data_IF_331598157038
#
_entry.id   IF_331598157038
#
_cell.length_a   1.000
_cell.length_b   1.000
_cell.length_c   1.000
_cell.angle_alpha   90.00
_cell.angle_beta   90.00
_cell.angle_gamma   90.00
#
_symmetry.space_group_name_H-M   'P 1'
#
loop_
_entity.id
_entity.type
_entity.pdbx_description
1 polymer ?
#
# COMPACT_ATOMS: atom_id res chain seq x y z
N UNK A 1 58.48 -22.56 -53.39
CA UNK A 1 57.93 -23.56 -52.98
C UNK A 1 57.77 -23.27 -51.37
N UNK A 2 56.64 -22.21 -51.14
CA UNK A 2 56.56 -21.68 -49.72
C UNK A 2 55.13 -22.31 -49.74
N UNK A 3 54.77 -22.65 -48.10
CA UNK A 3 53.72 -22.95 -47.62
C UNK A 3 52.75 -21.78 -47.36
N UNK A 4 51.43 -22.25 -48.01
CA UNK A 4 49.99 -21.45 -47.15
C UNK A 4 49.38 -22.12 -46.04
N UNK A 5 49.78 -21.31 -45.20
CA UNK A 5 48.84 -21.99 -43.80
C UNK A 5 47.60 -21.40 -43.75
N UNK A 6 46.11 -22.15 -44.06
CA UNK A 6 44.94 -21.16 -44.12
C UNK A 6 44.77 -21.27 -42.29
N UNK A 7 44.62 -19.85 -42.03
CA UNK A 7 44.35 -19.65 -40.06
C UNK A 7 42.53 -20.13 -40.44
N UNK A 8 42.27 -20.70 -39.44
CA UNK A 8 40.57 -21.33 -39.44
C UNK A 8 40.63 -20.27 -38.05
N UNK A 9 39.66 -19.09 -38.46
CA UNK A 9 39.27 -18.39 -37.30
C UNK A 9 38.11 -18.64 -36.65
N UNK A 10 37.55 -19.84 -35.41
CA UNK A 10 36.30 -20.24 -35.12
C UNK A 10 35.65 -18.64 -34.20
N UNK A 11 34.73 -18.15 -34.93
CA UNK A 11 34.16 -17.42 -34.03
C UNK A 11 33.72 -17.96 -32.19
N UNK A 12 34.33 -17.14 -31.51
CA UNK A 12 33.50 -17.28 -29.99
C UNK A 12 31.95 -17.54 -29.55
N UNK A 13 31.53 -18.50 -29.69
CA UNK A 13 30.03 -18.15 -29.02
C UNK A 13 30.05 -17.87 -28.05
N UNK A 14 29.78 -16.81 -27.50
CA UNK A 14 29.39 -16.13 -26.53
C UNK A 14 27.81 -16.50 -25.99
N UNK A 15 27.65 -17.83 -24.95
CA UNK A 15 26.70 -18.20 -24.41
C UNK A 15 26.50 -17.16 -23.38
N UNK A 16 25.41 -15.87 -23.78
CA UNK A 16 25.00 -15.58 -22.90
C UNK A 16 23.41 -16.01 -21.62
N UNK A 17 24.20 -16.96 -20.89
CA UNK A 17 23.05 -17.29 -19.85
C UNK A 17 22.58 -16.00 -19.09
N UNK A 18 21.33 -16.09 -19.35
CA UNK A 18 20.23 -15.09 -19.16
C UNK A 18 20.29 -15.48 -17.01
N UNK A 19 21.33 -14.09 -16.58
CA UNK A 19 21.31 -14.53 -15.57
C UNK A 19 19.87 -13.74 -14.85
N UNK A 20 19.33 -14.56 -14.41
CA UNK A 20 18.17 -14.15 -13.24
C UNK A 20 18.57 -13.66 -12.37
N UNK A 21 18.79 -12.09 -12.58
CA UNK A 21 18.26 -11.50 -10.92
C UNK A 21 17.61 -12.04 -10.55
N UNK A 22 17.75 -12.65 -9.69
CA UNK A 22 16.77 -12.66 -7.92
C UNK A 22 17.24 -11.18 -7.46
N UNK A 23 16.63 -10.15 -8.08
CA UNK A 23 16.66 -8.99 -7.26
C UNK A 23 16.01 -9.21 -5.61
N UNK A 24 16.17 -9.98 -5.08
CA UNK A 24 15.43 -9.56 -4.03
C UNK A 24 16.10 -8.35 -3.30
N UNK A 25 15.32 -7.09 -3.30
CA UNK A 25 15.09 -5.74 -3.07
C UNK A 25 15.88 -5.89 -1.97
N UNK A 26 17.03 -6.03 -1.35
CA UNK A 26 17.97 -5.97 0.25
C UNK A 26 17.21 -4.89 1.33
N UNK A 27 16.18 -4.92 1.26
CA UNK A 27 15.33 -4.34 2.55
C UNK A 27 15.90 -4.28 3.76
N UNK A 28 16.11 -3.53 4.78
CA UNK A 28 16.75 -3.70 6.18
C UNK A 28 14.98 -4.53 6.68
N UNK A 29 14.87 -5.62 7.45
CA UNK A 29 14.25 -6.17 8.16
C UNK A 29 13.42 -5.35 9.26
N UNK A 30 12.39 -5.22 9.84
CA UNK A 30 12.21 -4.45 11.05
C UNK A 30 11.08 -5.47 11.59
N UNK A 31 11.38 -5.31 12.86
CA UNK A 31 10.48 -6.52 13.77
C UNK A 31 9.89 -5.89 15.45
N UNK A 32 10.23 -4.87 15.76
CA UNK A 32 9.74 -3.97 16.73
C UNK A 32 10.10 -2.68 16.72
N UNK A 33 9.47 -1.85 17.73
CA UNK A 33 9.45 -0.83 17.80
C UNK A 33 10.87 0.38 17.72
N UNK A 34 11.39 -0.69 18.31
CA UNK A 34 13.16 0.31 18.32
C UNK A 34 13.69 0.60 16.97
N UNK A 35 13.66 -0.68 16.06
CA UNK A 35 14.22 -1.01 14.96
C UNK A 35 13.51 -0.19 14.29
N UNK A 36 11.95 0.10 14.47
CA UNK A 36 11.07 0.86 13.62
C UNK A 36 11.54 2.28 13.23
N UNK A 37 12.01 3.05 14.70
CA UNK A 37 11.85 4.33 15.14
C UNK A 37 13.42 4.64 14.54
N UNK A 38 14.64 3.71 15.17
CA UNK A 38 16.29 4.16 15.11
C UNK A 38 16.24 3.84 13.84
N UNK A 39 15.93 2.73 12.85
CA UNK A 39 16.72 2.48 11.62
C UNK A 39 16.29 3.48 10.56
N UNK A 40 15.02 3.47 10.41
CA UNK A 40 14.89 4.78 9.53
C UNK A 40 15.06 6.20 9.66
N UNK A 41 15.12 6.85 11.12
CA UNK A 41 15.61 8.06 11.29
C UNK A 41 17.30 8.27 10.59
N UNK A 42 17.81 7.03 10.58
CA UNK A 42 19.56 6.56 10.27
C UNK A 42 19.84 6.47 9.31
N UNK A 43 18.68 6.20 8.36
CA UNK A 43 18.86 6.53 6.73
C UNK A 43 17.42 6.59 5.87
N UNK A 44 16.72 7.63 5.56
CA UNK A 44 15.33 8.19 5.28
C UNK A 44 15.46 7.66 3.78
N UNK A 45 16.81 7.02 2.88
CA UNK A 45 16.60 7.11 1.50
C UNK A 45 16.33 5.22 1.55
N UNK A 46 16.83 4.48 2.70
CA UNK A 46 16.75 3.02 2.24
C UNK A 46 15.78 2.04 2.14
N UNK A 47 15.59 0.90 1.74
CA UNK A 47 14.32 0.43 1.69
C UNK A 47 14.64 -0.56 2.79
N UNK A 48 13.21 -1.06 3.54
CA UNK A 48 13.06 -1.29 4.86
C UNK A 48 11.24 -2.19 4.46
N UNK A 49 11.60 -3.52 5.22
CA UNK A 49 9.85 -4.14 5.28
C UNK A 49 9.82 -4.71 6.95
N UNK A 50 9.01 -4.93 7.00
CA UNK A 50 8.31 -5.29 8.27
C UNK A 50 8.15 -7.04 8.37
N UNK A 51 8.57 -7.26 9.49
CA UNK A 51 8.35 -8.93 9.62
C UNK A 51 7.56 -9.29 10.89
N UNK A 52 6.82 -8.22 11.50
CA UNK A 52 5.61 -8.58 12.76
C UNK A 52 5.52 -7.01 12.53
N UNK A 53 4.24 -7.17 13.12
CA UNK A 53 3.57 -5.76 13.53
C UNK A 53 4.02 -5.07 14.49
N UNK A 54 4.09 -3.73 14.29
CA UNK A 54 5.09 -2.90 15.01
C UNK A 54 3.59 -2.04 15.60
N UNK A 55 3.65 -2.67 16.94
CA UNK A 55 3.05 -1.68 18.21
C UNK A 55 4.22 -0.49 18.78
N UNK A 56 3.11 0.80 18.78
CA UNK A 56 4.11 1.85 19.53
C UNK A 56 3.67 1.89 21.07
N UNK A 57 4.60 1.70 22.18
CA UNK A 57 4.47 1.86 23.52
C UNK A 57 3.42 2.71 23.97
N UNK A 58 2.32 2.51 24.62
CA UNK A 58 1.54 3.09 25.47
C UNK A 58 2.29 4.66 26.19
N UNK A 59 1.70 5.61 25.77
CA UNK A 59 2.05 7.40 26.29
C UNK A 59 3.22 7.75 25.65
N UNK A 60 3.65 6.66 24.39
CA UNK A 60 4.62 7.55 23.16
C UNK A 60 4.44 8.40 22.50
N UNK A 61 4.74 10.22 22.25
CA UNK A 61 5.00 11.13 21.74
C UNK A 61 5.13 10.96 20.21
N UNK A 62 4.77 10.36 19.15
CA UNK A 62 4.96 9.98 18.34
C UNK A 62 5.88 11.55 17.15
N UNK A 63 7.05 11.39 17.05
CA UNK A 63 7.73 12.56 16.25
C UNK A 63 7.35 11.83 14.77
N UNK A 64 7.26 12.54 13.95
CA UNK A 64 6.89 12.07 12.53
C UNK A 64 8.36 11.55 11.77
N UNK A 65 8.51 10.91 11.11
CA UNK A 65 10.11 11.05 10.01
C UNK A 65 10.27 11.87 9.64
N UNK A 66 11.39 12.15 9.08
CA UNK A 66 11.75 13.70 8.15
C UNK A 66 11.28 14.59 8.99
N UNK A 67 11.25 14.86 10.18
CA UNK A 67 10.79 16.08 11.11
C UNK A 67 12.21 15.99 11.79
N UNK A 68 13.27 16.77 12.04
CA UNK A 68 14.41 16.86 12.74
C UNK A 68 13.54 17.03 14.45
N UNK A 69 14.47 16.30 15.35
CA UNK A 69 13.61 16.58 16.87
C UNK A 69 13.79 18.36 17.19
N UNK A 70 14.73 18.77 17.19
CA UNK A 70 15.05 20.00 17.21
C UNK A 70 13.85 21.46 16.17
N UNK A 71 12.83 20.74 15.31
CA UNK A 71 12.58 21.73 13.97
C UNK A 71 11.98 22.60 14.77
N UNK A 72 12.89 24.01 13.79
CA UNK A 72 12.43 25.18 14.23
C UNK A 72 11.27 25.78 13.52
N UNK A 73 10.45 24.92 13.01
CA UNK A 73 9.03 25.29 12.35
C UNK A 73 9.64 26.05 10.86
N UNK A 74 10.59 26.02 10.38
CA UNK A 74 10.91 26.40 9.39
C UNK A 74 10.52 25.42 7.82
N UNK A 75 9.88 25.12 6.71
CA UNK A 75 10.24 24.22 5.79
C UNK A 75 11.35 23.61 5.17
N UNK A 76 12.36 24.84 5.23
CA UNK A 76 13.41 24.14 4.25
C UNK A 76 14.52 23.27 5.94
N UNK A 77 14.05 22.95 6.83
CA UNK A 77 14.68 22.15 7.44
C UNK A 77 14.29 20.70 7.93
N UNK A 78 13.19 21.06 7.35
CA UNK A 78 12.28 19.29 7.23
C UNK A 78 13.26 18.36 6.03
N UNK A 79 13.54 17.20 6.41
CA UNK A 79 13.78 16.56 5.63
C UNK A 79 12.23 15.77 4.62
N UNK A 80 12.94 14.62 4.17
CA UNK A 80 11.71 13.51 3.59
C UNK A 80 12.19 12.18 3.48
N UNK A 81 11.29 10.89 3.66
CA UNK A 81 11.21 9.84 3.35
C UNK A 81 11.04 9.31 1.72
N UNK A 82 12.34 9.31 1.35
CA UNK A 82 12.53 9.26 -0.17
C UNK A 82 12.93 7.16 -0.62
N UNK A 83 13.06 6.66 0.74
CA UNK A 83 12.73 5.35 0.93
C UNK A 83 11.81 4.47 -0.02
N UNK A 84 12.03 3.11 0.57
CA UNK A 84 10.25 2.17 0.07
C UNK A 84 10.53 1.68 2.29
N UNK A 85 9.13 1.59 2.69
CA UNK A 85 8.70 0.80 3.64
C UNK A 85 7.50 -0.01 2.75
N UNK A 86 7.82 -1.38 3.04
CA UNK A 86 7.31 -2.46 2.50
C UNK A 86 6.36 -3.01 4.34
N UNK A 87 5.42 -2.86 4.64
CA UNK A 87 4.41 -3.32 5.11
C UNK A 87 4.69 -4.93 5.52
N UNK A 88 4.50 -5.78 4.54
CA UNK A 88 4.50 -6.94 3.92
C UNK A 88 3.08 -7.70 4.46
N UNK A 89 2.20 -7.36 5.08
CA UNK A 89 0.72 -7.09 5.59
C UNK A 89 0.84 -6.70 7.01
N UNK A 90 1.89 -6.52 7.33
CA UNK A 90 2.03 -6.03 8.90
C UNK A 90 1.47 -4.61 9.08
N UNK A 91 1.15 -4.25 10.36
CA UNK A 91 0.21 -3.22 10.45
C UNK A 91 1.11 -2.40 11.66
N UNK A 92 1.43 -1.17 11.63
CA UNK A 92 1.66 -0.06 12.80
C UNK A 92 0.80 0.21 13.52
N UNK A 93 0.82 0.10 14.63
CA UNK A 93 -0.14 0.33 15.98
C UNK A 93 -0.28 1.73 16.58
N UNK A 94 -1.18 2.09 16.94
CA UNK A 94 -1.27 3.28 18.35
C UNK A 94 -0.28 4.40 17.92
N UNK A 95 0.01 4.57 16.79
CA UNK A 95 0.24 6.04 16.83
C UNK A 95 0.07 7.24 17.07
N UNK A 96 0.23 7.75 18.19
CA UNK A 96 -0.40 9.31 18.90
C UNK A 96 0.71 10.34 18.17
N UNK A 97 -0.01 11.55 18.33
CA UNK A 97 0.60 12.87 17.86
C UNK A 97 -0.65 13.29 18.55
N UNK A 98 0.08 14.40 19.54
CA UNK A 98 -0.89 15.39 20.21
C UNK A 98 -0.37 16.68 19.88
N UNK A 99 0.40 16.93 19.71
CA UNK A 99 1.75 18.19 19.61
C UNK A 99 0.59 19.19 18.94
N UNK A 100 -0.24 19.00 18.10
CA UNK A 100 -0.79 20.20 17.21
C UNK A 100 0.37 20.55 15.84
N UNK A 101 1.54 20.03 16.51
CA UNK A 101 2.26 20.32 15.23
C UNK A 101 1.70 20.36 13.57
N UNK A 102 2.58 21.22 13.29
CA UNK A 102 2.91 20.81 11.35
C UNK A 102 3.29 20.05 10.51
N UNK A 103 3.30 19.69 9.58
CA UNK A 103 3.63 18.23 9.01
C UNK A 103 3.28 16.79 10.10
N UNK A 104 2.16 16.56 10.37
CA UNK A 104 1.88 15.56 11.00
C UNK A 104 1.04 14.29 10.04
N UNK A 105 1.94 13.35 10.47
CA UNK A 105 1.57 11.77 10.18
C UNK A 105 2.69 11.00 10.72
N UNK A 106 2.48 9.61 10.57
CA UNK A 106 3.71 8.79 10.48
C UNK A 106 5.11 9.29 9.63
N UNK A 107 4.89 10.08 8.53
CA UNK A 107 6.21 10.60 7.82
C UNK A 107 5.60 12.42 7.59
N UNK A 108 6.36 13.09 8.58
CA UNK A 108 6.33 15.18 7.53
C UNK A 108 6.32 15.11 6.47
N UNK A 109 6.91 14.56 5.39
CA UNK A 109 7.42 14.26 4.27
C UNK A 109 7.69 12.93 3.29
N UNK A 110 7.00 12.82 2.73
CA UNK A 110 7.07 11.48 2.05
C UNK A 110 6.93 11.83 0.43
N UNK A 111 8.48 11.27 -0.28
CA UNK A 111 8.74 10.85 -1.59
C UNK A 111 9.00 9.68 -2.31
N UNK A 112 9.14 8.56 -1.33
CA UNK A 112 9.05 7.49 -1.39
C UNK A 112 7.81 6.69 -1.93
N UNK A 113 8.43 5.21 -1.33
CA UNK A 113 6.95 4.23 -1.51
C UNK A 113 6.36 3.89 0.02
N UNK A 114 5.36 3.71 -0.20
CA UNK A 114 4.66 3.21 1.24
C UNK A 114 4.22 2.10 0.35
N UNK A 115 3.91 0.43 1.04
CA UNK A 115 3.13 -0.40 0.64
C UNK A 115 2.53 -1.65 1.54
N UNK A 116 1.71 -2.53 1.25
CA UNK A 116 1.21 -3.04 2.33
C UNK A 116 1.20 -3.25 3.59
N UNK A 117 0.85 -2.23 3.79
CA UNK A 117 0.73 -1.74 5.61
C UNK A 117 -0.53 -1.15 5.91
N UNK A 118 -0.63 -2.01 7.22
CA UNK A 118 -2.10 -0.71 7.90
C UNK A 118 -1.03 -0.51 8.91
N UNK A 119 -1.71 1.31 9.40
CA UNK A 119 -1.98 2.18 10.04
C UNK A 119 -3.18 2.05 10.80
N UNK A 120 -3.03 0.93 12.08
CA UNK A 120 -3.76 1.07 13.09
C UNK A 120 -4.18 1.86 14.20
N UNK A 121 -5.31 1.98 14.80
CA UNK A 121 -5.92 2.58 15.47
C UNK A 121 -5.17 3.90 15.91
N UNK A 122 -4.95 4.99 15.20
CA UNK A 122 -4.17 6.25 14.63
C UNK A 122 -4.71 7.43 15.66
N UNK A 123 -3.90 8.08 16.61
CA UNK A 123 -4.81 9.48 17.47
C UNK A 123 -4.05 10.57 16.79
N UNK A 124 -4.44 11.47 15.91
CA UNK A 124 -3.82 12.21 15.55
C UNK A 124 -3.93 13.57 15.41
N UNK A 125 -3.92 14.60 16.21
CA UNK A 125 -3.86 15.69 16.72
C UNK A 125 -2.77 16.64 15.96
N UNK A 126 -2.81 17.35 14.78
CA UNK A 126 -1.98 18.25 13.79
C UNK A 126 -1.98 19.36 13.40
N UNK A 127 -1.18 20.18 13.22
CA UNK A 127 -1.54 21.70 12.17
C UNK A 127 -1.73 21.05 11.42
N UNK A 128 -0.99 22.30 10.63
CA UNK A 128 -1.26 21.87 8.76
C UNK A 128 0.22 21.59 8.43
N UNK A 129 0.69 20.57 7.14
CA UNK A 129 -0.75 19.42 6.88
C UNK A 129 -0.55 18.16 7.99
N UNK A 130 -1.59 17.65 7.73
CA UNK A 130 -1.97 16.66 8.62
C UNK A 130 -2.61 15.11 7.99
N UNK A 131 -1.78 14.51 7.95
CA UNK A 131 -2.35 12.76 7.45
C UNK A 131 -1.79 11.74 8.48
N UNK A 132 -3.11 10.59 8.36
CA UNK A 132 -2.63 9.30 9.33
C UNK A 132 -1.40 9.07 8.45
N UNK A 133 -0.89 8.57 7.50
CA UNK A 133 0.43 8.56 6.71
C UNK A 133 1.29 9.83 6.71
N UNK A 134 0.89 10.30 6.10
CA UNK A 134 2.23 11.61 5.78
C UNK A 134 1.07 13.04 6.02
N UNK A 135 2.46 13.71 7.05
CA UNK A 135 1.83 14.97 6.32
C UNK A 135 1.41 15.83 5.39
N UNK A 136 2.67 15.75 4.30
CA UNK A 136 2.49 15.80 2.88
C UNK A 136 3.59 15.05 2.06
N UNK A 137 2.77 14.32 0.65
CA UNK A 137 3.11 13.97 -0.12
C UNK A 137 4.06 14.84 -1.02
N UNK A 138 5.60 15.00 -1.06
CA UNK A 138 6.28 16.07 -1.70
C UNK A 138 6.71 15.64 -2.83
N UNK A 139 7.40 16.77 -3.59
CA UNK A 139 7.97 16.32 -4.83
C UNK A 139 9.25 17.81 -4.45
N UNK A 140 10.44 17.04 -4.67
CA UNK A 140 11.97 17.60 -4.37
C UNK A 140 12.36 18.31 -6.16
N UNK A 141 11.85 19.24 -6.36
CA UNK A 141 12.81 19.91 -8.01
C UNK A 141 13.88 20.01 -8.07
N UNK A 142 14.21 18.40 -8.51
CA UNK A 142 15.67 18.42 -8.93
C UNK A 142 15.49 17.63 -10.04
N UNK A 143 16.10 16.99 -10.86
CA UNK A 143 16.51 16.31 -11.99
C UNK A 143 16.30 15.21 -11.94
N UNK A 144 16.02 14.27 -10.78
CA UNK A 144 15.26 12.71 -10.50
C UNK A 144 14.33 13.01 -9.33
N UNK A 145 13.11 13.05 -9.67
CA UNK A 145 11.63 12.86 -8.36
C UNK A 145 11.16 11.97 -8.93
N UNK A 146 11.25 10.60 -8.52
CA UNK A 146 10.15 9.10 -8.32
C UNK A 146 9.18 10.11 -7.80
N UNK A 147 8.32 9.64 -8.79
CA UNK A 147 6.54 9.33 -8.07
C UNK A 147 6.31 8.90 -6.87
N UNK A 148 5.67 9.68 -6.03
CA UNK A 148 5.30 8.97 -4.67
C UNK A 148 4.00 7.71 -5.03
N UNK A 149 4.25 6.72 -4.64
CA UNK A 149 3.54 5.56 -4.55
C UNK A 149 3.21 5.11 -2.98
N UNK A 150 1.35 5.16 -3.16
CA UNK A 150 1.17 4.25 -1.34
C UNK A 150 0.16 3.37 -2.04
N UNK A 151 0.39 2.04 -1.91
CA UNK A 151 -0.33 0.73 -2.31
C UNK A 151 -0.24 0.10 -1.08
N UNK A 152 -1.48 -0.68 -1.49
CA UNK A 152 -1.79 -1.49 -0.48
C UNK A 152 -1.83 -1.31 1.16
N UNK A 153 -2.58 0.07 1.14
CA UNK A 153 -2.29 0.57 2.23
C UNK A 153 -3.47 1.10 3.19
N UNK A 154 -3.71 0.65 4.46
CA UNK A 154 -5.32 0.91 5.27
C UNK A 154 -4.24 1.85 6.24
N UNK A 155 -5.97 2.89 7.03
CA UNK A 155 -5.60 3.88 8.01
C UNK A 155 -6.90 3.68 8.65
N UNK A 156 -6.88 3.35 10.00
CA UNK A 156 -7.68 3.33 10.73
C UNK A 156 -7.95 4.44 12.37
N UNK A 157 -8.62 4.56 13.11
CA UNK A 157 -8.46 5.59 14.08
C UNK A 157 -9.01 7.04 14.09
N UNK A 158 -8.28 7.99 14.08
CA UNK A 158 -8.66 9.08 14.50
C UNK A 158 -7.46 10.27 13.80
N UNK A 159 -7.74 11.33 12.68
CA UNK A 159 -6.64 12.06 12.57
C UNK A 159 -7.59 13.22 12.48
N UNK A 160 -7.14 14.50 13.18
CA UNK A 160 -7.34 15.89 13.27
C UNK A 160 -6.26 16.82 13.36
N UNK A 161 -6.79 18.07 12.55
CA UNK A 161 -5.74 19.01 12.16
C UNK A 161 -6.35 20.01 11.76
N UNK A 162 -5.74 21.56 11.70
CA UNK A 162 -5.97 22.52 11.32
C UNK A 162 -7.07 22.92 10.10
N UNK A 163 -5.94 22.91 8.75
CA UNK A 163 -6.45 23.71 7.72
C UNK A 163 -6.31 22.64 6.76
N UNK A 164 -5.14 20.89 6.72
CA UNK A 164 -5.55 20.76 5.51
C UNK A 164 -5.45 19.19 5.61
N UNK A 165 -6.43 18.43 5.98
CA UNK A 165 -6.45 17.09 7.07
C UNK A 165 -7.48 15.83 5.98
N UNK A 166 -6.22 14.62 6.21
CA UNK A 166 -6.39 13.59 5.25
C UNK A 166 -6.39 12.23 5.67
N UNK A 167 -6.71 11.56 5.51
CA UNK A 167 -7.01 9.63 6.10
C UNK A 167 -5.51 9.77 5.82
N UNK A 168 -5.19 9.59 4.76
CA UNK A 168 -3.68 8.93 4.15
C UNK A 168 -2.62 10.59 4.27
N UNK A 169 -3.30 11.64 3.90
CA UNK A 169 -2.05 12.47 3.30
C UNK A 169 -3.02 14.26 3.63
N UNK A 170 -2.63 14.90 4.05
CA UNK A 170 -2.40 16.28 4.25
C UNK A 170 -2.53 17.29 3.25
N UNK A 171 -1.62 17.19 2.42
CA UNK A 171 -1.52 17.85 1.34
C UNK A 171 -0.87 16.76 0.00
N UNK A 172 -1.02 17.27 -0.75
CA UNK A 172 -0.11 16.90 -2.15
C UNK A 172 0.63 18.12 -2.40
N UNK A 173 1.97 17.96 -2.70
CA UNK A 173 2.80 19.05 -2.96
C UNK A 173 3.47 18.47 -3.96
N UNK A 174 3.51 17.58 -4.96
CA UNK A 174 4.47 16.91 -5.67
C UNK A 174 3.82 17.43 -7.80
N UNK A 175 4.71 17.70 -8.19
CA UNK A 175 4.05 17.84 -9.29
C UNK A 175 4.69 16.72 -10.74
N UNK A 176 4.77 15.73 -9.87
CA UNK A 176 5.16 14.30 -10.43
C UNK A 176 3.90 13.51 -10.19
N UNK A 177 2.93 12.35 -10.90
CA UNK A 177 2.10 11.89 -11.05
C UNK A 177 2.09 11.16 -10.02
N UNK A 178 1.74 10.85 -8.73
CA UNK A 178 1.50 10.55 -7.34
C UNK A 178 0.44 9.76 -7.08
N UNK A 179 0.18 8.50 -6.78
CA UNK A 179 -0.47 7.03 -7.10
C UNK A 179 -1.21 6.73 -5.83
N UNK A 180 -1.88 6.99 -4.80
CA UNK A 180 -2.67 5.99 -4.05
C UNK A 180 -3.74 5.28 -4.85
N UNK A 181 -2.55 3.59 -4.30
CA UNK A 181 -4.21 2.83 -4.99
C UNK A 181 -4.30 1.80 -4.21
N UNK A 182 -5.41 0.72 -4.22
CA UNK A 182 -5.94 -0.20 -3.70
C UNK A 182 -5.68 0.30 -1.79
N UNK A 183 -6.16 1.45 -1.69
CA UNK A 183 -5.79 2.16 -0.16
C UNK A 183 -7.34 1.92 0.35
N UNK A 184 -8.04 1.81 1.81
CA UNK A 184 -8.66 2.43 2.35
C UNK A 184 -8.57 3.27 3.70
N UNK A 185 -9.40 3.80 4.08
CA UNK A 185 -9.58 5.04 5.40
C UNK A 185 -10.51 4.24 5.53
N UNK A 186 -10.63 4.21 7.31
CA UNK A 186 -11.84 3.89 8.05
C UNK A 186 -11.86 4.91 9.59
N UNK A 187 -11.74 6.39 9.17
CA UNK A 187 -10.98 7.27 10.07
C UNK A 187 -12.20 8.20 10.73
N UNK A 188 -11.88 9.13 11.54
CA UNK A 188 -12.71 10.02 11.87
C UNK A 188 -11.79 11.55 11.16
N UNK A 189 -11.76 11.88 10.03
CA UNK A 189 -11.11 13.01 9.48
C UNK A 189 -11.82 14.62 10.25
N UNK A 190 -11.09 15.12 11.12
CA UNK A 190 -11.43 16.44 11.29
C UNK A 190 -10.31 17.65 10.85
N UNK A 191 -10.98 18.65 10.21
CA UNK A 191 -10.30 19.90 9.81
C UNK A 191 -11.06 20.76 11.15
N UNK A 192 -9.96 21.86 11.40
CA UNK A 192 -10.93 22.47 12.62
C UNK A 192 -10.91 24.22 12.14
N UNK A 193 -10.24 24.54 11.31
CA UNK A 193 -9.75 26.09 11.10
C UNK A 193 -11.36 26.67 11.44
N UNK A 194 -11.50 28.01 11.37
CA UNK A 194 -12.51 29.04 11.30
C UNK A 194 -12.92 29.35 9.66
N UNK A 195 -11.65 29.40 8.94
CA UNK A 195 -11.49 29.83 7.45
C UNK A 195 -10.35 28.72 6.75
N UNK A 196 -10.70 28.43 5.22
CA UNK A 196 -9.89 27.23 4.96
C UNK A 196 -9.88 25.78 5.27
N UNK A 197 -10.47 25.28 5.93
CA UNK A 197 -10.07 24.29 6.43
C UNK A 197 -10.54 23.11 5.34
N UNK A 198 -9.55 22.10 5.46
CA UNK A 198 -10.16 21.34 3.89
C UNK A 198 -9.95 19.59 4.72
N UNK A 199 -10.94 19.20 4.71
CA UNK A 199 -11.09 17.49 4.79
C UNK A 199 -11.56 16.70 3.85
N UNK A 200 -10.11 15.47 3.80
CA UNK A 200 -10.61 14.95 3.35
C UNK A 200 -10.29 13.22 3.04
N UNK A 201 -11.79 11.97 2.88
CA UNK A 201 -11.31 10.89 3.63
C UNK A 201 -9.95 9.88 2.94
N UNK A 202 -9.49 10.58 2.03
CA UNK A 202 -8.19 10.19 1.56
C UNK A 202 -6.85 11.51 2.12
N UNK A 203 -7.31 12.27 0.85
CA UNK A 203 -6.61 13.35 1.17
C UNK A 203 -7.32 14.76 1.30
N UNK A 204 -6.33 15.65 2.22
CA UNK A 204 -6.88 17.31 2.46
C UNK A 204 -7.35 17.81 1.48
N UNK A 205 -5.93 18.57 1.30
CA UNK A 205 -5.75 19.37 0.02
C UNK A 205 -4.92 18.80 -1.24
N UNK A 206 -4.94 19.16 -2.08
CA UNK A 206 -4.01 19.34 -3.62
C UNK A 206 -3.42 20.92 -3.87
N UNK A 207 -2.57 20.81 -4.17
CA UNK A 207 -1.87 22.14 -4.17
C UNK A 207 -1.76 22.20 -5.97
N UNK A 208 -2.11 23.82 -6.65
CA UNK A 208 -1.88 24.11 -7.86
C UNK A 208 -0.56 23.56 -8.48
N UNK A 209 -1.09 23.30 -10.10
CA UNK A 209 -0.19 22.44 -10.96
C UNK A 209 0.81 21.30 -10.13
N UNK A 210 -0.29 20.49 -9.29
CA UNK A 210 0.01 19.24 -9.03
C UNK A 210 -0.75 18.25 -9.54
N UNK A 211 0.08 16.57 -9.29
CA UNK A 211 -0.57 15.66 -10.31
C UNK A 211 -1.14 13.85 -8.83
N UNK A 212 -2.19 13.87 -9.11
CA UNK A 212 -2.29 12.99 -8.11
C UNK A 212 -3.20 11.83 -8.86
N UNK A 213 -3.42 11.02 -8.51
CA UNK A 213 -3.73 9.20 -9.05
C UNK A 213 -4.43 8.77 -8.33
N UNK A 214 -5.78 8.97 -8.48
CA UNK A 214 -6.44 7.68 -7.12
C UNK A 214 -7.20 6.46 -8.01
N UNK A 215 -6.87 5.02 -7.40
CA UNK A 215 -6.83 4.11 -8.26
C UNK A 215 -7.71 2.76 -6.86
N UNK A 216 -9.26 2.68 -7.20
CA UNK A 216 -9.28 1.52 -6.58
C UNK A 216 -9.20 1.96 -5.21
N UNK A 217 -9.53 2.81 -4.18
CA UNK A 217 -9.81 3.42 -3.26
C UNK A 217 -11.13 3.51 -3.00
N UNK A 218 -10.75 3.41 -1.19
CA UNK A 218 -12.29 4.08 -0.78
C UNK A 218 -11.89 4.38 0.85
N UNK A 219 -13.01 5.62 1.33
CA UNK A 219 -13.43 6.31 2.30
C UNK A 219 -14.82 5.81 2.91
N UNK A 220 -14.60 5.56 4.03
CA UNK A 220 -15.38 5.06 5.79
C UNK A 220 -15.31 6.07 6.63
N UNK A 221 -15.95 6.05 7.85
CA UNK A 221 -16.26 6.57 8.76
C UNK A 221 -16.77 8.29 8.41
N UNK A 222 -15.73 9.19 9.20
CA UNK A 222 -16.81 10.40 9.45
C UNK A 222 -15.59 11.09 8.62
N UNK A 223 -15.74 12.23 7.83
CA UNK A 223 -15.34 13.70 7.24
C UNK A 223 -16.02 14.76 7.09
N UNK A 224 -15.07 15.57 7.93
CA UNK A 224 -15.51 16.85 8.21
C UNK A 224 -15.18 18.12 8.54
N UNK A 225 -15.31 19.67 8.66
CA UNK A 225 -14.86 20.79 9.39
C UNK A 225 -15.83 21.47 10.33
N UNK A 226 -15.05 21.09 11.04
CA UNK A 226 -15.71 21.64 12.41
C UNK A 226 -16.52 22.86 12.48
N UNK A 227 -16.13 24.17 11.58
CA UNK A 227 -16.88 25.29 11.21
C UNK A 227 -17.31 25.53 9.51
N UNK A 228 -18.55 25.76 9.60
CA UNK A 228 -19.03 25.15 8.32
C UNK A 228 -20.00 26.79 7.57
N UNK A 229 -18.77 27.11 7.25
CA UNK A 229 -18.22 28.46 6.70
C UNK A 229 -17.87 27.96 5.50
N UNK A 230 -18.47 28.51 4.17
CA UNK A 230 -18.43 28.57 3.25
C UNK A 230 -16.89 27.77 2.27
N UNK A 231 -16.20 28.34 3.35
CA UNK A 231 -14.70 28.17 2.56
C UNK A 231 -13.58 26.74 2.94
N UNK A 232 -14.70 26.00 4.22
CA UNK A 232 -14.39 25.34 4.76
C UNK A 232 -15.18 23.91 3.79
N UNK A 233 -13.87 23.21 3.59
CA UNK A 233 -14.73 22.19 2.00
C UNK A 233 -14.58 20.74 2.66
N UNK A 234 -15.47 19.89 2.64
CA UNK A 234 -15.50 18.47 3.24
C UNK A 234 -15.45 17.47 1.61
N UNK A 235 -14.19 16.98 1.38
CA UNK A 235 -14.80 15.81 0.22
C UNK A 235 -14.74 14.69 0.78
N UNK A 236 -15.12 13.55 -0.04
CA UNK A 236 -15.36 12.32 0.35
C UNK A 236 -14.07 11.88 0.04
N UNK A 237 -13.04 11.68 -1.00
CA UNK A 237 -11.97 11.44 -1.29
C UNK A 237 -10.86 12.40 -1.10
N UNK A 238 -11.30 13.61 -1.79
CA UNK A 238 -10.07 14.75 -1.76
C UNK A 238 -10.61 15.82 -1.43
N UNK A 239 -10.26 16.31 -0.51
CA UNK A 239 -10.98 17.51 0.24
C UNK A 239 -11.11 19.15 -0.48
N UNK A 240 -9.81 19.37 -1.12
CA UNK A 240 -9.70 20.66 -2.09
C UNK A 240 -9.15 20.45 -3.26
N UNK A 241 -8.91 21.18 -3.96
CA UNK A 241 -8.16 21.08 -4.84
C UNK A 241 -7.75 22.58 -5.16
N UNK A 242 -6.59 23.35 -4.36
CA UNK A 242 -6.13 24.57 -4.73
C UNK A 242 -5.44 24.92 -6.44
N UNK A 243 -6.64 25.63 -6.49
CA UNK A 243 -6.14 25.91 -8.00
C UNK A 243 -6.01 27.58 -8.55
N UNK A 244 -4.34 27.76 -8.64
CA UNK A 244 -4.67 29.12 -9.28
C UNK A 244 -3.78 29.60 -10.78
N UNK A 245 -4.18 28.64 -11.85
CA UNK A 245 -4.10 28.50 -13.09
C UNK A 245 -3.14 27.73 -13.65
N UNK A 246 -2.65 26.70 -13.00
CA UNK A 246 -1.60 25.44 -13.66
C UNK A 246 -2.06 24.22 -14.46
N UNK A 247 -1.58 23.41 -14.73
CA UNK A 247 -1.44 22.03 -15.20
C UNK A 247 -1.97 21.19 -14.08
N UNK A 248 -2.83 21.45 -13.06
CA UNK A 248 -3.31 20.23 -12.60
C UNK A 248 -3.99 18.88 -12.67
N UNK A 249 -3.19 18.22 -12.37
CA UNK A 249 -4.11 16.32 -13.29
C UNK A 249 -4.39 15.11 -11.64
N UNK A 250 -5.60 15.66 -11.77
CA UNK A 250 -6.14 14.85 -10.51
C UNK A 250 -6.87 14.03 -11.32
N UNK A 251 -6.87 12.57 -11.04
CA UNK A 251 -7.34 11.01 -11.77
C UNK A 251 -8.17 10.71 -10.42
N UNK A 252 -9.28 9.95 -10.67
CA UNK A 252 -9.92 8.62 -10.15
C UNK A 252 -10.95 8.07 -10.65
N UNK A 253 -10.26 7.09 -10.43
CA UNK A 253 -10.43 5.77 -11.27
C UNK A 253 -10.72 4.52 -10.39
N UNK A 254 -12.09 3.78 -10.23
CA UNK A 254 -12.78 3.38 -9.11
C UNK A 254 -13.04 3.66 -7.61
N UNK A 255 -13.05 4.42 -7.47
CA UNK A 255 -13.37 5.21 -6.18
C UNK A 255 -14.47 4.84 -5.71
N UNK A 256 -14.63 4.74 -4.23
CA UNK A 256 -16.05 4.58 -3.41
C UNK A 256 -15.98 5.58 -2.62
N UNK A 257 -17.01 5.97 -2.04
CA UNK A 257 -16.91 7.30 -0.35
C UNK A 257 -18.57 6.28 0.03
N UNK A 258 -18.07 5.41 0.87
CA UNK A 258 -18.63 4.76 1.95
C UNK A 258 -18.77 5.43 3.42
N UNK A 259 -18.75 6.80 3.52
CA UNK A 259 -18.77 7.22 4.53
C UNK A 259 -19.83 7.40 5.61
N UNK A 260 -19.88 7.44 7.13
CA UNK A 260 -21.43 8.13 7.39
C UNK A 260 -21.50 8.73 7.84
N UNK A 261 -20.24 10.25 7.90
CA UNK A 261 -20.68 11.56 7.09
C UNK A 261 -19.78 12.27 6.82
N UNK A 262 -20.43 13.21 5.91
CA UNK A 262 -19.56 13.97 5.20
C UNK A 262 -20.18 15.36 5.24
N UNK A 263 -19.51 16.30 6.38
CA UNK A 263 -19.70 17.17 6.22
C UNK A 263 -18.54 18.32 6.52
N UNK A 264 -19.40 19.86 5.83
CA UNK A 264 -18.61 21.34 5.96
C UNK A 264 -18.84 22.15 5.55
N UNK A 265 -18.41 23.40 5.69
CA UNK A 265 -19.60 24.62 5.11
C UNK A 265 -19.58 24.38 2.99
N UNK A 266 -19.16 23.50 2.49
CA UNK A 266 -18.97 23.00 1.44
C UNK A 266 -18.96 21.88 1.50
N UNK A 267 -19.41 21.26 0.37
CA UNK A 267 -19.04 19.53 0.48
C UNK A 267 -18.69 18.85 -0.40
N UNK A 268 -18.24 18.09 -1.61
CA UNK A 268 -18.04 17.18 -2.50
C UNK A 268 -17.60 16.12 -2.45
N UNK A 269 -18.59 15.31 -3.33
CA UNK A 269 -19.04 13.84 -2.73
C UNK A 269 -17.78 13.15 -3.01
N UNK A 270 -17.16 13.01 -4.33
CA UNK A 270 -15.60 12.51 -4.61
C UNK A 270 -14.75 13.92 -3.80
N UNK A 271 -14.98 15.01 -4.58
CA UNK A 271 -13.82 15.66 -4.08
C UNK A 271 -14.64 17.15 -3.65
N UNK A 272 -14.14 18.45 -3.68
CA UNK A 272 -14.36 19.99 -3.32
C UNK A 272 -13.87 20.44 -4.64
N UNK A 273 -14.51 21.06 -5.56
CA UNK A 273 -13.67 21.89 -6.04
C UNK A 273 -13.14 23.62 -5.63
N UNK A 274 -12.42 24.39 -5.49
CA UNK A 274 -12.31 25.45 -5.52
C UNK A 274 -12.89 26.40 -7.00
N UNK A 275 -12.67 27.42 -7.24
CA UNK A 275 -13.20 28.08 -8.42
C UNK A 275 -12.57 28.22 -8.59
N UNK A 276 -12.36 28.15 -10.10
CA UNK A 276 -11.70 27.76 -11.36
C UNK A 276 -10.56 26.77 -11.80
N UNK A 277 -11.22 25.71 -12.11
CA UNK A 277 -10.43 24.31 -12.83
C UNK A 277 -9.75 24.39 -14.42
N UNK A 278 -8.75 25.07 -14.16
CA UNK A 278 -7.88 24.79 -15.51
C UNK A 278 -6.99 23.87 -15.51
N UNK A 279 -7.28 22.66 -15.22
CA UNK A 279 -6.86 21.51 -15.37
C UNK A 279 -7.58 20.69 -15.44
N UNK A 280 -7.41 19.37 -15.57
CA UNK A 280 -7.89 18.37 -15.90
C UNK A 280 -8.29 17.27 -14.38
N UNK A 281 -9.51 17.21 -14.37
CA UNK A 281 -10.03 15.87 -13.40
C UNK A 281 -10.64 14.99 -14.13
N UNK A 282 -10.44 13.29 -14.21
CA UNK A 282 -11.06 12.59 -14.90
C UNK A 282 -11.77 12.16 -13.30
N UNK A 283 -12.60 11.46 -13.94
CA UNK A 283 -13.42 10.63 -12.98
C UNK A 283 -14.19 9.54 -13.97
N UNK A 284 -13.47 8.55 -13.36
CA UNK A 284 -14.38 7.07 -13.72
C UNK A 284 -14.72 6.03 -12.96
N UNK A 285 -15.71 5.76 -13.23
CA UNK A 285 -16.30 4.63 -12.16
C UNK A 285 -15.74 5.01 -10.66
N UNK A 286 -16.65 6.18 -10.42
CA UNK A 286 -16.86 6.83 -8.81
C UNK A 286 -18.05 6.40 -8.10
N UNK A 287 -18.14 6.20 -7.05
CA UNK A 287 -19.80 5.68 -6.43
C UNK A 287 -19.75 6.34 -5.09
N UNK A 288 -20.62 6.65 -4.41
CA UNK A 288 -20.88 7.26 -3.08
C UNK A 288 -22.44 7.14 -2.78
N UNK A 289 -22.57 6.75 -1.75
CA UNK A 289 -23.69 6.40 -0.94
C UNK A 289 -24.99 7.79 -0.93
N UNK A 290 -26.43 7.14 -1.27
CA UNK A 290 -27.03 8.82 -1.65
C UNK A 290 -27.29 9.16 -0.11
N UNK A 291 -27.24 8.45 0.73
CA UNK A 291 -27.83 9.02 2.39
C UNK A 291 -26.62 9.63 3.00
N UNK A 292 -25.59 10.45 1.89
CA UNK A 292 -24.69 11.35 2.42
C UNK A 292 -25.64 12.97 3.01
N UNK A 293 -26.75 13.45 2.36
CA UNK A 293 -27.12 14.46 2.01
C UNK A 293 -26.98 15.61 0.97
N UNK A 294 -26.19 14.75 0.38
CA UNK A 294 -25.32 15.85 -0.82
C UNK A 294 -26.61 15.81 -2.07
N UNK A 295 -26.93 16.56 -2.72
CA UNK A 295 -28.03 16.58 -3.87
C UNK A 295 -27.04 17.04 -5.33
N UNK A 296 -25.63 17.61 -5.30
CA UNK A 296 -25.01 17.38 -6.67
C UNK A 296 -24.71 16.41 -6.59
N UNK A 297 -24.80 15.87 -8.20
CA UNK A 297 -24.61 14.46 -8.70
C UNK A 297 -22.88 14.86 -9.68
N UNK A 298 -22.40 15.74 -9.73
CA UNK A 298 -21.90 16.61 -10.63
C UNK A 298 -20.33 15.17 -10.29
N UNK A 299 -19.86 14.90 -9.51
CA UNK A 299 -18.73 13.91 -8.62
C UNK A 299 -19.25 12.92 -8.70
N UNK A 300 -19.78 11.70 -9.54
CA UNK A 300 -19.88 10.47 -9.05
C UNK A 300 -21.14 9.87 -8.90
N UNK A 301 -21.41 8.99 -9.28
CA UNK A 301 -22.81 8.04 -9.56
C UNK A 301 -23.27 7.91 -7.65
N UNK A 302 -24.47 8.25 -7.49
CA UNK A 302 -25.60 8.00 -6.07
C UNK A 302 -25.84 6.72 -6.36
N UNK A 303 -25.87 5.89 -5.00
CA UNK A 303 -26.21 4.35 -4.81
C UNK A 303 -26.84 4.29 -3.88
N UNK A 304 -27.59 3.07 -3.03
CA UNK A 304 -28.31 2.70 -1.98
C UNK A 304 -26.60 2.45 -1.25
N UNK A 305 -27.06 3.08 -0.19
CA UNK A 305 -25.68 1.94 1.46
C UNK A 305 -25.36 0.63 1.16
N UNK A 306 -26.84 -0.13 0.85
CA UNK A 306 -26.67 -1.41 0.30
C UNK A 306 -25.64 -1.79 -1.10
N UNK A 307 -25.27 -0.98 -1.60
CA UNK A 307 -24.97 -1.21 -2.91
C UNK A 307 -23.33 -1.21 -2.81
N UNK A 308 -22.87 -0.14 -1.58
CA UNK A 308 -21.69 -0.08 -1.30
C UNK A 308 -21.02 -1.45 -0.77
N UNK A 309 -21.95 -2.06 -0.44
CA UNK A 309 -22.18 -3.06 0.96
C UNK A 309 -21.98 -4.24 -0.14
N UNK A 310 -21.92 -4.21 -1.11
CA UNK A 310 -22.14 -5.89 -2.66
C UNK A 310 -21.04 -5.99 -2.65
N UNK A 311 -19.88 -7.03 -2.79
CA UNK A 311 -18.72 -7.65 -3.71
C UNK A 311 -19.06 -7.63 -5.20
N UNK A 312 -20.32 -7.18 -5.60
CA UNK A 312 -20.47 -7.21 -7.06
C UNK A 312 -20.32 -5.50 -7.84
N UNK A 313 -20.16 -4.81 -6.37
CA UNK A 313 -19.74 -3.67 -7.16
C UNK A 313 -18.49 -3.57 -7.25
N UNK A 314 -17.60 -3.97 -6.70
CA UNK A 314 -15.92 -3.79 -6.07
C UNK A 314 -15.72 -4.92 -7.18
N UNK A 315 -16.09 -5.65 -7.59
CA UNK A 315 -15.38 -6.99 -8.17
C UNK A 315 -15.55 -7.10 -9.53
N UNK A 316 -16.74 -7.06 -9.93
CA UNK A 316 -17.43 -6.92 -11.47
C UNK A 316 -17.82 -5.38 -11.54
N UNK A 317 -18.23 -4.23 -10.93
CA UNK A 317 -18.02 -3.19 -11.67
C UNK A 317 -16.87 -2.36 -11.60
N UNK A 318 -16.22 -2.16 -10.62
CA UNK A 318 -15.19 -1.79 -10.74
C UNK A 318 -13.70 -2.25 -10.71
N UNK A 319 -13.91 -3.66 -10.94
CA UNK A 319 -12.94 -4.77 -11.18
C UNK A 319 -11.76 -4.52 -10.40
N UNK A 320 -12.19 -4.57 -8.90
CA UNK A 320 -11.17 -4.67 -7.94
C UNK A 320 -10.75 -5.92 -7.89
N UNK A 321 -9.63 -6.31 -7.47
CA UNK A 321 -8.74 -8.02 -7.37
C UNK A 321 -9.24 -8.68 -6.22
N UNK A 322 -10.14 -9.76 -5.98
CA UNK A 322 -10.99 -10.16 -4.75
C UNK A 322 -10.56 -11.76 -4.82
N UNK A 323 -9.21 -11.96 -5.74
CA UNK A 323 -8.78 -13.27 -6.01
C UNK A 323 -7.84 -13.82 -4.71
N UNK A 324 -6.69 -12.34 -4.62
CA UNK A 324 -5.99 -12.74 -3.71
C UNK A 324 -5.71 -11.40 -3.02
N UNK A 325 -6.47 -10.33 -3.34
CA UNK A 325 -5.59 -8.72 -2.65
C UNK A 325 -6.85 -8.13 -1.85
N UNK A 326 -8.34 -8.28 -2.23
CA UNK A 326 -9.28 -7.73 -1.56
C UNK A 326 -10.20 -8.93 -1.12
N UNK A 327 -10.68 -8.71 0.28
CA UNK A 327 -11.62 -9.51 0.74
C UNK A 327 -12.83 -9.05 1.06
N UNK A 328 -13.86 -9.22 1.71
CA UNK A 328 -15.52 -8.65 2.28
C UNK A 328 -16.12 -9.94 2.77
N UNK A 329 -17.18 -9.67 3.56
CA UNK A 329 -18.24 -10.56 3.65
C UNK A 329 -19.38 -9.45 3.08
N UNK A 330 -19.65 -10.56 2.12
CA UNK A 330 -20.87 -9.69 0.73
C UNK A 330 -22.48 -8.89 1.81
N UNK A 331 -22.75 -8.07 1.62
CA UNK A 331 -23.67 -7.79 2.43
C UNK A 331 -23.50 -6.79 3.53
N UNK A 332 -22.38 -7.18 4.63
CA UNK A 332 -22.00 -6.53 5.69
C UNK A 332 -20.93 -6.21 5.62
N UNK A 333 -19.76 -6.20 5.33
CA UNK A 333 -18.92 -5.19 5.64
C UNK A 333 -18.03 -4.50 4.09
N UNK A 334 -17.21 -3.66 4.46
CA UNK A 334 -16.54 -2.97 3.34
C UNK A 334 -15.58 -4.13 3.26
N UNK A 335 -15.16 -3.97 1.49
CA UNK A 335 -13.80 -4.57 1.27
C UNK A 335 -12.57 -4.18 2.26
N UNK A 336 -11.61 -5.50 2.51
CA UNK A 336 -10.60 -5.13 3.49
C UNK A 336 -9.67 -5.89 2.99
N UNK A 337 -7.79 -5.73 2.97
CA UNK A 337 -7.06 -6.37 2.02
C UNK A 337 -6.53 -7.32 2.75
N UNK A 338 -6.78 -8.93 1.84
CA UNK A 338 -5.95 -9.89 1.86
C UNK A 338 -4.87 -9.73 1.97
N UNK A 339 -4.21 -10.75 2.96
CA UNK A 339 -2.84 -10.74 2.63
C UNK A 339 -2.14 -11.96 2.14
N UNK A 340 -2.84 -12.54 1.60
CA UNK A 340 -3.19 -14.07 0.98
C UNK A 340 -1.99 -13.70 -0.27
N UNK A 341 -1.69 -12.69 -1.28
CA UNK A 341 -1.07 -12.78 -1.81
C UNK A 341 0.54 -12.30 -1.52
N UNK A 342 0.55 -12.10 -0.18
CA UNK A 342 2.27 -12.14 -0.07
C UNK A 342 3.12 -13.56 0.80
N UNK A 343 2.06 -14.67 0.47
CA UNK A 343 2.93 -16.10 0.71
C UNK A 343 3.39 -16.62 -1.08
N UNK A 344 3.85 -15.22 -1.24
CA UNK A 344 4.60 -15.43 -2.86
C UNK A 344 6.10 -16.35 -2.59
N UNK A 345 5.92 -17.57 -3.04
CA UNK A 345 6.45 -18.40 -2.94
C UNK A 345 6.43 -19.92 -1.75
N UNK A 346 5.58 -20.34 -2.01
CA UNK A 346 5.33 -21.54 -1.08
C UNK A 346 3.69 -21.65 -1.57
N UNK A 347 4.32 -22.88 -2.65
CA UNK A 347 3.25 -23.03 -3.33
C UNK A 347 2.37 -24.37 -2.56
N UNK A 348 0.54 -24.66 -2.33
CA UNK A 348 -0.29 -25.91 -2.41
C UNK A 348 0.04 -26.77 -3.24
N UNK A 349 0.60 -26.49 -4.49
CA UNK A 349 1.06 -27.75 -5.37
C UNK A 349 2.00 -26.90 -6.26
N UNK A 350 2.97 -28.25 -6.69
CA UNK A 350 4.02 -27.64 -7.66
C UNK A 350 4.30 -28.69 -8.38
N UNK A 351 4.34 -28.76 -10.12
CA UNK A 351 3.83 -29.85 -10.72
C UNK A 351 5.20 -29.22 -11.99
N UNK A 352 5.92 -30.30 -11.98
CA UNK A 352 7.01 -30.92 -12.62
C UNK A 352 6.98 -31.94 -13.71
N UNK A 353 8.35 -32.08 -14.98
CA UNK A 353 7.62 -32.39 -16.31
C UNK A 353 7.78 -34.08 -15.18
N UNK A 354 8.31 -34.75 -14.21
CA UNK A 354 7.94 -36.06 -14.20
C UNK A 354 7.44 -36.36 -12.45
N UNK A 355 7.13 -35.34 -11.84
CA UNK A 355 6.88 -35.61 -10.51
C UNK A 355 5.94 -34.51 -10.22
N UNK A 356 5.18 -34.42 -9.14
CA UNK A 356 4.72 -33.02 -8.39
C UNK A 356 4.29 -33.64 -6.71
N UNK A 357 4.13 -32.51 -6.39
CA UNK A 357 3.89 -32.26 -4.88
C UNK A 357 2.48 -31.32 -4.60
N UNK A 358 1.47 -32.04 -3.96
CA UNK A 358 0.34 -31.32 -3.45
C UNK A 358 0.14 -31.19 -1.77
N UNK A 359 0.00 -29.85 -1.35
CA UNK A 359 -0.38 -30.07 0.07
C UNK A 359 -1.61 -30.34 0.66
N UNK A 360 -1.67 -30.88 1.66
CA UNK A 360 -3.46 -30.52 2.37
C UNK A 360 -3.20 -30.91 4.18
N UNK A 361 -4.30 -30.42 4.52
CA UNK A 361 -4.32 -30.51 6.25
C UNK A 361 -3.72 -31.79 6.34
N UNK A 362 -3.16 -32.71 6.05
CA UNK A 362 -2.66 -34.19 6.45
C UNK A 362 -1.12 -34.06 6.15
N UNK A 363 -0.81 -33.33 5.84
CA UNK A 363 0.24 -33.76 5.33
C UNK A 363 0.62 -32.94 3.83
N UNK A 364 1.38 -34.00 3.13
CA UNK A 364 1.71 -33.54 1.27
C UNK A 364 1.27 -35.41 0.58
N UNK A 365 1.35 -34.90 -0.31
CA UNK A 365 1.32 -35.94 -1.58
C UNK A 365 2.86 -35.66 -2.64
N UNK A 366 3.40 -36.85 -2.72
CA UNK A 366 3.99 -36.47 -3.80
C UNK A 366 4.05 -37.71 -4.95
N UNK A 367 3.41 -37.18 -6.27
CA UNK A 367 3.58 -38.16 -7.27
C UNK A 367 4.52 -38.48 -8.41
N UNK A 368 5.16 -39.88 -8.76
CA UNK A 368 6.31 -40.18 -9.51
C UNK A 368 6.04 -40.65 -10.84
N UNK A 369 6.14 -40.49 -12.03
CA UNK A 369 5.88 -40.79 -13.23
C UNK A 369 7.34 -42.07 -13.12
N UNK A 370 8.11 -42.07 -12.67
CA UNK A 370 9.53 -42.71 -13.01
C UNK A 370 9.95 -42.81 -11.54
N UNK A 371 11.26 -43.68 -11.25
CA UNK A 371 11.93 -43.37 -9.85
C UNK A 371 12.45 -41.92 -9.31
N UNK A 372 11.91 -41.62 -8.22
CA UNK A 372 12.14 -40.41 -7.66
C UNK A 372 13.08 -40.56 -6.28
N UNK A 373 14.12 -39.70 -5.99
CA UNK A 373 14.73 -39.53 -4.91
C UNK A 373 13.85 -38.57 -3.99
N UNK A 374 13.33 -38.70 -3.18
CA UNK A 374 12.83 -37.68 -2.11
C UNK A 374 13.41 -37.49 -1.42
N UNK A 375 13.58 -36.22 -0.71
CA UNK A 375 13.73 -35.74 0.35
C UNK A 375 12.85 -34.73 1.10
N UNK A 376 12.00 -34.97 1.98
CA UNK A 376 11.18 -33.73 3.03
C UNK A 376 12.21 -33.07 4.20
N UNK A 377 12.09 -32.08 3.92
CA UNK A 377 12.99 -31.29 5.47
C UNK A 377 11.48 -30.10 5.88
N UNK A 378 12.17 -30.10 7.05
CA UNK A 378 11.43 -29.05 7.94
C UNK A 378 12.34 -27.64 6.99
N UNK A 379 11.09 -26.04 7.30
CA UNK A 379 12.11 -25.32 7.24
C UNK A 379 13.57 -25.18 8.06
N UNK A 380 13.53 -25.67 9.20
CA UNK A 380 15.00 -25.53 9.76
C UNK A 380 16.50 -26.66 9.01
N UNK A 381 16.03 -27.00 8.00
CA UNK A 381 16.69 -28.16 7.47
C UNK A 381 16.89 -29.58 8.20
N UNK A 382 16.21 -30.19 8.92
CA UNK A 382 15.65 -31.18 9.59
C UNK A 382 15.33 -32.18 8.76
N UNK A 383 15.60 -32.68 8.21
CA UNK A 383 15.43 -33.90 7.46
C UNK A 383 14.41 -35.01 8.39
N UNK A 384 12.99 -34.95 7.75
CA UNK A 384 12.09 -35.89 8.23
C UNK A 384 11.18 -37.22 7.10
N UNK A 385 11.06 -36.65 6.01
CA UNK A 385 11.07 -37.84 5.16
C UNK A 385 12.32 -38.11 3.96
N UNK A 386 12.71 -39.37 3.94
CA UNK A 386 13.36 -39.79 2.65
C UNK A 386 13.15 -41.18 2.14
N UNK A 387 12.97 -41.17 0.69
CA UNK A 387 12.91 -42.62 -0.11
C UNK A 387 12.76 -42.52 -1.04
N UNK A 388 13.22 -43.36 -1.99
CA UNK A 388 12.93 -43.49 -3.55
C UNK A 388 11.31 -44.07 -3.22
N UNK A 389 10.80 -43.48 -4.21
CA UNK A 389 9.09 -43.87 -4.35
C UNK A 389 9.14 -43.84 -6.30
N UNK A 390 7.83 -44.66 -6.45
CA UNK A 390 7.60 -44.89 -8.12
C UNK A 390 6.13 -44.74 -8.03
N UNK A 391 5.22 -43.73 -8.61
CA UNK A 391 3.43 -43.78 -8.32
C UNK A 391 3.53 -42.79 -7.52
N UNK A 392 2.64 -42.76 -6.46
CA UNK A 392 2.45 -41.51 -5.03
C UNK A 392 2.45 -42.38 -4.17
N UNK A 393 3.01 -41.06 -2.99
CA UNK A 393 3.02 -41.50 -1.51
C UNK A 393 2.10 -40.23 -1.12
N UNK A 394 1.77 -40.41 -0.04
CA UNK A 394 1.72 -39.31 1.03
C UNK A 394 2.20 -39.41 2.33
N UNK A 395 2.67 -38.49 2.51
CA UNK A 395 3.67 -37.87 3.94
C UNK A 395 2.71 -37.02 4.84
N UNK A 396 2.24 -37.88 5.89
CA UNK A 396 1.54 -37.31 7.27
C UNK A 396 3.00 -36.30 7.59
N UNK A 397 2.11 -35.00 7.46
CA UNK A 397 2.95 -33.91 7.70
C UNK A 397 2.08 -32.61 8.89
N UNK A 398 2.54 -32.05 10.23
CA UNK A 398 2.23 -31.00 10.58
C UNK A 398 2.05 -29.58 9.84
N UNK A 399 1.17 -29.05 10.69
CA UNK A 399 1.02 -27.66 10.08
C UNK A 399 2.76 -27.28 9.72
N UNK A 400 2.61 -26.25 8.67
CA UNK A 400 4.16 -25.77 8.54
C UNK A 400 4.37 -25.74 7.25
N UNK A 401 5.94 -25.45 7.09
CA UNK A 401 6.78 -25.09 5.55
C UNK A 401 7.65 -26.39 5.64
N UNK A 402 7.59 -26.71 4.67
CA UNK A 402 8.46 -27.95 4.29
C UNK A 402 9.46 -27.25 2.96
N UNK A 403 10.69 -27.94 2.75
CA UNK A 403 11.40 -28.06 1.52
C UNK A 403 11.31 -29.16 1.26
N UNK A 404 10.92 -29.52 -0.13
CA UNK A 404 10.96 -31.20 -0.72
C UNK A 404 12.23 -30.83 -1.79
N UNK A 405 13.40 -31.75 -1.93
CA UNK A 405 14.07 -32.05 -2.62
C UNK A 405 13.69 -33.21 -3.18
N UNK A 406 13.93 -33.29 -4.75
CA UNK A 406 13.71 -34.38 -5.68
C UNK A 406 14.93 -34.90 -6.32
N UNK A 407 15.14 -35.87 -6.77
CA UNK A 407 16.48 -36.01 -7.50
C UNK A 407 15.85 -37.03 -9.05
N UNK A 408 15.40 -37.08 -10.03
CA UNK A 408 14.95 -37.55 -11.06
C UNK A 408 15.75 -37.82 -11.83
N UNK A 409 16.21 -38.92 -12.50
CA UNK A 409 17.40 -39.20 -13.70
C UNK A 409 19.34 -38.70 -13.63
N UNK A 410 19.02 -38.21 -12.26
CA UNK A 410 20.19 -37.51 -12.03
C UNK A 410 19.87 -36.04 -11.76
N UNK A 411 19.07 -35.36 -11.85
CA UNK A 411 18.80 -34.08 -12.05
C UNK A 411 17.65 -33.69 -10.75
N UNK A 412 18.80 -32.59 -9.72
CA UNK A 412 18.00 -32.02 -8.66
C UNK A 412 16.94 -30.78 -9.05
N UNK A 413 15.93 -31.38 -8.18
CA UNK A 413 15.20 -30.05 -7.91
C UNK A 413 14.69 -29.67 -7.01
N UNK A 414 13.70 -28.69 -6.01
CA UNK A 414 13.49 -28.61 -4.71
C UNK A 414 12.49 -27.29 -4.65
N UNK A 415 11.36 -27.22 -4.01
CA UNK A 415 10.27 -26.68 -3.67
C UNK A 415 9.38 -26.23 -2.46
N UNK A 416 9.39 -25.34 -2.05
CA UNK A 416 8.60 -24.75 -1.14
C UNK A 416 7.08 -25.34 -1.36
N UNK A 417 7.04 -26.18 0.38
CA UNK A 417 5.27 -26.82 0.10
C UNK A 417 4.73 -26.00 2.00
N UNK A 418 3.73 -25.42 1.85
CA UNK A 418 3.05 -25.50 2.98
C UNK A 418 1.47 -26.51 3.23
N UNK A 419 1.53 -26.62 4.43
CA UNK A 419 0.48 -27.66 5.12
C UNK A 419 -0.38 -26.91 5.89
N UNK A 420 -1.10 -26.98 5.88
CA UNK A 420 -2.43 -25.87 6.16
C UNK A 420 -2.84 -26.22 7.77
#
# INVERSE_FOLDING_TARGET
MKQQFYNLVLPAMILCLPMISLNAQVGTPISTYEEFNTLIRADLTASYYLTNDIVIPEDTEWLPFAKPVDWDGKTNSLGHFSGTLDGRGHSIKNLKITTGSDFSGLFARLTGTVKNLGLENVDITGGFPTGGLSGTIYGVTTTYNPSVVIENVFVTGSVKGTTEVGGIAGRNNSNMLNTIRNCYVNVTVEATDTTGAWAGGIVGCSNTGRRLNFNKVYSAGTVKTTNKDSLNCAGGILGFINNNQSATIIKFDSTVVALDTLSGGTNGIILHRGNLVLGTVTLNDNYARNDLGITETTDGTLVDPSVVLSQNLYETTLGWNFVDLWEMEDGVSYPTLSWNYLISGVNQSEDKQNWSVQSSNMGITVSANENLSLSVFEITGRLIYNANISGQVNIPLNKGIYLVKAIDGGNESSCKVFVQ
#
